data_IF_725318895457
#
_entry.id   IF_725318895457
#
_cell.length_a   1.000
_cell.length_b   1.000
_cell.length_c   1.000
_cell.angle_alpha   90.00
_cell.angle_beta   90.00
_cell.angle_gamma   90.00
#
_symmetry.space_group_name_H-M   'P 1'
#
loop_
_entity.id
_entity.type
_entity.pdbx_description
1 polymer ?
#
# COMPACT_ATOMS: atom_id res chain seq x y z
N UNK A 1 39.18 -67.88 -37.38
CA UNK A 1 39.15 -67.17 -38.54
C UNK A 1 37.75 -66.74 -38.80
N UNK A 2 37.85 -65.62 -39.21
CA UNK A 2 36.57 -64.50 -39.76
C UNK A 2 35.63 -64.93 -39.16
N UNK A 3 35.18 -63.84 -38.46
CA UNK A 3 33.95 -62.91 -38.88
C UNK A 3 32.39 -62.96 -39.30
N UNK A 4 32.04 -62.40 -38.54
CA UNK A 4 30.17 -62.77 -38.63
C UNK A 4 30.01 -60.84 -38.97
N UNK A 5 29.00 -60.96 -40.22
CA UNK A 5 28.67 -59.95 -40.82
C UNK A 5 27.00 -60.29 -40.74
N UNK A 6 26.10 -60.24 -39.66
CA UNK A 6 24.77 -60.07 -40.12
C UNK A 6 24.22 -58.91 -40.33
N UNK A 7 23.37 -58.43 -40.96
CA UNK A 7 22.79 -57.27 -41.56
C UNK A 7 21.33 -57.00 -40.62
N UNK A 8 21.30 -56.11 -39.44
CA UNK A 8 19.76 -56.50 -38.94
C UNK A 8 19.39 -54.78 -39.32
N UNK A 9 17.84 -54.91 -40.52
CA UNK A 9 17.07 -53.95 -40.51
C UNK A 9 16.42 -53.72 -39.10
N UNK A 10 16.93 -52.21 -39.31
CA UNK A 10 16.08 -51.13 -38.07
C UNK A 10 14.51 -50.92 -38.09
N UNK A 11 13.82 -51.31 -37.60
CA UNK A 11 12.47 -50.27 -37.84
C UNK A 11 12.34 -49.27 -37.00
N UNK A 12 12.14 -48.36 -37.50
CA UNK A 12 12.07 -46.99 -37.44
C UNK A 12 10.61 -46.66 -36.54
N UNK A 13 10.54 -47.15 -35.03
CA UNK A 13 9.08 -46.53 -34.03
C UNK A 13 9.51 -45.11 -33.86
N UNK A 14 8.62 -44.35 -34.68
CA UNK A 14 8.34 -42.96 -34.57
C UNK A 14 7.34 -42.95 -33.14
N UNK A 15 8.61 -41.79 -32.36
CA UNK A 15 7.66 -41.47 -30.88
C UNK A 15 6.59 -40.47 -31.00
N UNK A 16 5.34 -40.27 -30.02
CA UNK A 16 4.68 -39.53 -30.33
C UNK A 16 5.40 -38.09 -30.41
N UNK A 17 4.80 -36.74 -30.19
CA UNK A 17 4.61 -35.62 -30.41
C UNK A 17 4.86 -35.27 -28.88
N UNK A 18 5.52 -34.99 -28.01
CA UNK A 18 5.53 -34.45 -26.65
C UNK A 18 4.91 -32.61 -27.37
N UNK A 19 3.74 -32.79 -26.20
CA UNK A 19 3.20 -31.63 -26.40
C UNK A 19 3.58 -31.11 -24.70
N UNK A 20 4.84 -30.32 -25.18
CA UNK A 20 5.10 -28.82 -24.64
C UNK A 20 4.27 -27.88 -24.87
N UNK A 21 2.92 -27.75 -23.97
CA UNK A 21 2.22 -26.91 -23.89
C UNK A 21 3.11 -25.70 -23.38
N UNK A 22 3.66 -24.50 -24.48
CA UNK A 22 4.27 -23.26 -24.38
C UNK A 22 3.41 -22.73 -23.34
N UNK A 23 3.63 -22.48 -21.99
CA UNK A 23 3.25 -21.20 -21.14
C UNK A 23 2.98 -20.39 -21.17
N UNK A 24 1.80 -19.75 -21.85
CA UNK A 24 1.41 -18.35 -22.40
C UNK A 24 2.10 -17.34 -21.11
N UNK A 25 3.53 -16.84 -21.96
CA UNK A 25 4.03 -15.74 -21.00
C UNK A 25 2.73 -14.86 -20.66
N UNK A 26 1.93 -14.65 -19.67
CA UNK A 26 1.47 -13.46 -19.33
C UNK A 26 1.95 -12.42 -19.30
N UNK A 27 1.33 -11.21 -20.13
CA UNK A 27 1.31 -9.89 -20.39
C UNK A 27 2.22 -9.22 -19.04
N UNK A 28 3.21 -8.92 -18.74
CA UNK A 28 3.21 -8.48 -17.76
C UNK A 28 2.65 -7.09 -16.79
N UNK A 29 1.45 -6.55 -18.48
CA UNK A 29 0.48 -5.47 -17.90
C UNK A 29 -0.49 -6.39 -16.96
N UNK A 30 -0.76 -8.00 -17.51
CA UNK A 30 -1.85 -8.80 -16.76
C UNK A 30 -1.50 -9.11 -15.47
N UNK A 31 0.09 -8.93 -14.50
CA UNK A 31 0.31 -9.55 -13.51
C UNK A 31 -0.39 -8.36 -12.29
N UNK A 32 -1.18 -9.21 -11.64
CA UNK A 32 -1.86 -8.63 -10.38
C UNK A 32 -0.58 -9.01 -9.33
N UNK A 33 -0.53 -7.50 -8.85
CA UNK A 33 0.45 -7.43 -7.37
C UNK A 33 -0.51 -7.01 -6.33
N UNK A 34 0.11 -7.07 -4.55
CA UNK A 34 -0.56 -6.67 -3.78
C UNK A 34 0.25 -5.54 -3.58
N UNK A 35 -0.06 -4.45 -2.88
CA UNK A 35 -0.38 -3.11 -2.98
C UNK A 35 -0.76 -2.40 -1.21
N UNK A 36 -0.03 -1.80 -0.58
CA UNK A 36 -1.01 -1.33 0.76
C UNK A 36 -2.45 -0.31 0.24
N UNK A 37 -2.85 -0.68 -0.75
CA UNK A 37 -4.28 -0.03 -1.27
C UNK A 37 -4.68 -1.21 -1.78
N UNK A 38 -4.36 -2.35 -1.83
CA UNK A 38 -4.87 -3.89 -2.64
C UNK A 38 -4.53 -4.51 -3.94
N UNK A 39 -5.10 -5.30 -4.42
CA UNK A 39 -4.58 -5.71 -5.60
C UNK A 39 -4.18 -4.70 -6.59
N UNK A 40 -3.57 -4.66 -7.49
CA UNK A 40 -3.65 -3.79 -8.76
C UNK A 40 -2.42 -4.01 -9.93
N UNK A 41 -2.67 -4.11 -10.93
CA UNK A 41 -1.91 -4.12 -12.36
C UNK A 41 -0.61 -3.86 -12.08
N UNK A 42 0.73 -4.89 -12.27
CA UNK A 42 2.30 -4.11 -11.91
C UNK A 42 2.21 -2.95 -12.81
N UNK A 43 1.30 -2.65 -13.98
CA UNK A 43 1.61 -1.59 -15.14
C UNK A 43 1.15 -0.03 -14.54
N UNK A 44 0.43 -0.48 -13.23
CA UNK A 44 -0.27 0.91 -12.95
C UNK A 44 0.82 0.87 -11.64
N UNK A 45 1.57 0.90 -11.73
CA UNK A 45 2.47 0.98 -10.15
C UNK A 45 3.15 1.89 -11.05
N UNK A 46 4.01 3.22 -10.45
CA UNK A 46 5.28 3.63 -10.86
C UNK A 46 5.93 5.03 -9.34
N UNK A 47 7.57 4.44 -9.56
CA UNK A 47 8.29 4.88 -8.96
C UNK A 47 8.63 6.46 -8.69
N UNK A 48 8.24 7.55 -8.38
CA UNK A 48 8.41 8.62 -7.90
C UNK A 48 10.27 8.99 -7.68
N UNK A 49 10.57 9.65 -8.62
CA UNK A 49 12.24 9.84 -8.29
C UNK A 49 11.90 10.88 -6.96
N UNK A 50 13.12 11.38 -6.28
CA UNK A 50 13.99 11.78 -5.16
C UNK A 50 13.46 13.41 -6.00
N UNK A 51 12.80 14.31 -4.89
CA UNK A 51 12.60 15.83 -5.65
C UNK A 51 11.28 16.07 -6.91
N UNK A 52 11.31 14.35 -7.53
CA UNK A 52 9.68 14.47 -8.13
C UNK A 52 8.71 15.27 -7.42
N UNK A 53 7.45 15.08 -7.76
CA UNK A 53 5.77 15.68 -7.60
C UNK A 53 4.87 14.56 -8.29
N UNK A 54 4.00 14.45 -7.48
CA UNK A 54 2.31 13.54 -8.26
C UNK A 54 1.76 15.44 -8.55
N UNK A 55 0.96 15.11 -9.80
CA UNK A 55 -0.36 16.43 -10.11
C UNK A 55 -1.25 15.48 -10.48
N UNK A 56 -2.13 15.25 -9.65
CA UNK A 56 -3.30 15.38 -9.93
C UNK A 56 -4.40 16.03 -10.50
N UNK A 57 -4.55 15.92 -11.87
CA UNK A 57 -5.71 17.28 -12.51
C UNK A 57 -7.06 16.32 -12.75
N UNK A 58 -7.95 17.11 -12.76
CA UNK A 58 -9.99 16.17 -13.28
C UNK A 58 -9.08 14.94 -14.33
N UNK A 59 -8.25 15.32 -15.21
CA UNK A 59 -8.33 14.27 -16.59
C UNK A 59 -6.93 13.25 -16.43
N UNK A 60 -5.86 13.92 -15.88
CA UNK A 60 -4.54 13.24 -15.47
C UNK A 60 -4.06 13.16 -14.27
N UNK A 61 -3.24 12.13 -14.21
CA UNK A 61 -2.11 12.26 -13.19
C UNK A 61 -1.16 12.53 -13.86
N UNK A 62 -0.13 12.84 -13.51
CA UNK A 62 1.34 13.29 -13.77
C UNK A 62 2.45 13.17 -12.60
N UNK A 63 3.57 12.39 -13.38
CA UNK A 63 4.83 12.61 -11.83
C UNK A 63 5.90 13.87 -13.00
N UNK A 64 5.97 14.44 -12.21
CA UNK A 64 6.63 16.14 -12.49
C UNK A 64 8.00 15.99 -11.63
N UNK A 65 8.96 16.30 -12.47
CA UNK A 65 10.69 16.53 -12.02
C UNK A 65 10.79 17.51 -11.14
N UNK A 66 11.71 18.16 -10.44
CA UNK A 66 11.47 19.42 -9.76
C UNK A 66 11.73 20.26 -10.72
N UNK A 67 12.66 20.21 -12.00
CA UNK A 67 12.28 21.63 -12.94
C UNK A 67 11.01 21.62 -13.87
N UNK A 68 9.34 20.99 -13.38
CA UNK A 68 8.49 20.72 -13.88
C UNK A 68 8.51 20.04 -15.11
N UNK A 69 9.38 19.34 -15.67
CA UNK A 69 9.10 18.30 -17.02
C UNK A 69 8.59 17.37 -16.08
N UNK A 70 7.51 16.64 -17.47
CA UNK A 70 6.99 16.02 -17.28
C UNK A 70 7.66 14.24 -17.49
N UNK A 71 8.01 13.62 -16.21
CA UNK A 71 8.48 12.19 -16.33
C UNK A 71 7.33 11.35 -16.58
N UNK A 72 6.20 11.37 -16.24
CA UNK A 72 4.61 10.12 -17.10
C UNK A 72 3.72 10.50 -16.27
N UNK A 73 2.39 10.10 -17.30
CA UNK A 73 1.61 10.71 -17.54
C UNK A 73 0.62 9.66 -18.01
N UNK A 74 -0.51 9.42 -16.86
CA UNK A 74 -1.41 8.63 -16.59
C UNK A 74 -2.81 9.29 -17.01
N UNK A 75 -3.70 8.51 -17.55
CA UNK A 75 -5.39 9.03 -17.86
C UNK A 75 -6.01 8.71 -16.51
N UNK A 76 -6.87 9.73 -16.22
CA UNK A 76 -7.84 9.11 -14.94
C UNK A 76 -8.92 8.64 -15.15
N UNK A 77 -8.87 6.68 -15.33
CA UNK A 77 -10.04 6.77 -15.28
C UNK A 77 -10.50 6.25 -14.51
N UNK A 78 -12.41 6.40 -14.66
CA UNK A 78 -12.99 6.93 -13.29
C UNK A 78 -12.83 5.04 -13.13
N UNK A 79 -12.51 4.49 -12.08
CA UNK A 79 -12.37 3.28 -11.21
C UNK A 79 -13.74 2.80 -12.08
N UNK A 80 -14.07 1.35 -12.71
CA UNK A 80 -15.07 0.67 -13.06
C UNK A 80 -14.89 0.00 -11.30
N UNK A 81 -15.99 0.22 -10.75
CA UNK A 81 -16.26 -0.52 -9.16
C UNK A 81 -16.41 -1.77 -9.31
N UNK A 82 -15.85 -2.54 -9.26
CA UNK A 82 -15.48 -3.74 -9.21
C UNK A 82 -14.56 -4.20 -8.09
N UNK A 83 -15.42 -3.90 -6.99
CA UNK A 83 -15.08 -4.88 -5.62
C UNK A 83 -15.42 -6.12 -5.71
N UNK A 84 -15.17 -7.03 -5.62
CA UNK A 84 -14.90 -8.52 -6.25
C UNK A 84 -16.01 -8.82 -4.60
N UNK A 85 -17.11 -9.55 -5.01
CA UNK A 85 -18.10 -9.70 -4.13
C UNK A 85 -17.86 -10.76 -3.73
N UNK A 86 -17.18 -10.66 -1.86
CA UNK A 86 -16.73 -11.95 -1.37
C UNK A 86 -18.18 -12.65 -0.87
N UNK A 87 -18.55 -13.83 -1.51
CA UNK A 87 -19.28 -14.38 -1.50
C UNK A 87 -18.63 -16.14 -0.96
N UNK A 88 -18.21 -16.20 0.10
CA UNK A 88 -18.18 -17.85 0.54
C UNK A 88 -17.53 -17.96 2.13
N UNK A 89 -17.79 -18.50 3.14
CA UNK A 89 -17.48 -18.68 4.50
C UNK A 89 -16.54 -20.34 3.78
N UNK A 90 -15.12 -20.22 3.47
CA UNK A 90 -14.63 -21.03 4.35
C UNK A 90 -13.34 -20.10 4.98
N UNK A 91 -11.86 -21.50 5.37
CA UNK A 91 -10.95 -20.93 5.93
C UNK A 91 -10.35 -20.49 4.36
N UNK A 92 -10.56 -19.17 4.20
CA UNK A 92 -9.35 -18.45 2.76
C UNK A 92 -8.44 -18.13 2.88
N UNK A 93 -7.86 -18.90 1.67
CA UNK A 93 -6.79 -18.36 1.24
C UNK A 93 -6.46 -16.80 0.95
N UNK A 94 -5.33 -16.33 1.76
CA UNK A 94 -4.89 -14.67 2.18
C UNK A 94 -5.01 -14.19 0.81
N UNK A 95 -5.27 -14.35 -0.26
CA UNK A 95 -4.90 -13.54 -1.34
C UNK A 95 -5.90 -12.17 -1.90
N UNK A 96 -6.79 -11.94 -0.97
CA UNK A 96 -7.74 -10.42 -1.17
C UNK A 96 -6.88 -9.08 -0.47
N UNK A 97 -6.13 -9.79 0.39
CA UNK A 97 -5.71 -8.65 1.16
C UNK A 97 -6.84 -8.55 2.20
N UNK A 98 -5.86 -8.87 3.19
CA UNK A 98 -6.69 -8.78 5.42
C UNK A 98 -6.37 -6.94 5.56
N UNK A 99 -7.33 -6.41 5.79
CA UNK A 99 -7.69 -4.91 5.79
C UNK A 99 -8.06 -4.90 7.27
N UNK A 100 -7.35 -4.39 8.22
CA UNK A 100 -7.86 -4.59 10.23
C UNK A 100 -7.61 -3.06 10.24
N UNK A 101 -8.08 -2.59 10.28
CA UNK A 101 -8.43 -0.85 10.13
C UNK A 101 -9.52 0.23 11.37
N UNK A 102 -8.61 0.88 11.70
CA UNK A 102 -9.91 2.42 12.53
C UNK A 102 -10.09 3.27 11.61
N UNK A 103 -10.77 4.30 11.35
CA UNK A 103 -10.86 5.20 10.45
C UNK A 103 -11.82 5.86 11.32
N UNK A 104 -11.57 7.36 11.34
CA UNK A 104 -12.87 8.46 11.43
C UNK A 104 -13.02 9.60 10.44
N UNK A 105 -14.01 9.94 10.16
CA UNK A 105 -14.59 11.05 9.48
C UNK A 105 -14.56 12.47 9.72
N UNK A 106 -13.76 13.37 9.10
CA UNK A 106 -13.67 14.85 9.52
C UNK A 106 -15.15 15.19 8.85
N UNK A 107 -15.81 15.72 9.59
CA UNK A 107 -17.28 16.32 9.17
C UNK A 107 -17.46 18.18 9.20
N UNK A 108 -16.15 18.37 9.57
CA UNK A 108 -16.03 19.79 9.49
C UNK A 108 -15.81 20.45 8.44
N UNK A 109 -15.79 21.49 8.72
CA UNK A 109 -15.76 22.34 7.80
C UNK A 109 -13.82 23.05 7.05
N UNK A 110 -13.41 22.80 8.09
CA UNK A 110 -11.95 22.99 8.33
C UNK A 110 -11.32 21.68 7.53
N UNK A 111 -10.66 21.81 6.56
CA UNK A 111 -10.06 20.26 5.96
C UNK A 111 -8.51 19.81 6.85
N UNK A 112 -8.45 18.58 7.08
CA UNK A 112 -7.78 17.80 7.81
C UNK A 112 -5.83 18.72 7.55
N UNK A 113 -5.30 19.16 7.73
CA UNK A 113 -3.89 20.13 7.48
C UNK A 113 -2.79 19.03 8.06
N UNK A 114 -2.78 18.23 8.61
CA UNK A 114 -2.11 17.71 9.29
C UNK A 114 -2.01 16.40 10.15
N UNK A 115 -1.96 15.05 9.54
CA UNK A 115 -2.08 13.93 10.50
C UNK A 115 -0.94 13.39 10.00
N UNK A 116 -1.05 12.67 11.94
CA UNK A 116 0.71 11.86 12.34
C UNK A 116 0.41 11.05 13.22
N UNK A 117 1.21 9.77 12.97
CA UNK A 117 1.03 8.39 13.91
C UNK A 117 2.95 8.05 14.34
N UNK A 118 2.78 7.53 15.55
CA UNK A 118 3.90 7.40 15.32
C UNK A 118 3.95 5.53 16.36
N UNK A 119 4.73 4.86 16.10
CA UNK A 119 5.05 3.47 16.01
C UNK A 119 6.52 2.45 16.32
N UNK A 120 6.70 1.51 16.84
CA UNK A 120 7.47 1.29 17.12
C UNK A 120 7.84 0.05 15.62
N UNK A 121 8.72 -0.05 15.38
CA UNK A 121 9.02 -1.46 14.27
C UNK A 121 8.40 -2.80 14.74
N UNK A 122 7.83 -3.67 14.42
CA UNK A 122 7.53 -4.74 15.16
C UNK A 122 8.67 -6.02 14.77
N UNK A 123 8.56 -7.14 15.64
CA UNK A 123 9.68 -8.29 15.28
C UNK A 123 9.23 -8.49 13.75
N UNK A 124 10.20 -9.28 13.19
CA UNK A 124 10.25 -9.48 12.00
C UNK A 124 9.62 -10.87 11.98
N UNK A 125 8.65 -11.39 11.36
CA UNK A 125 7.92 -12.94 11.86
C UNK A 125 8.78 -13.88 12.09
N UNK A 126 8.69 -14.55 12.88
CA UNK A 126 9.40 -16.28 13.33
C UNK A 126 10.08 -16.91 11.46
N UNK A 127 9.11 -17.10 10.99
CA UNK A 127 9.23 -17.83 9.58
C UNK A 127 9.08 -16.53 8.31
N UNK A 128 9.74 -16.55 7.21
CA UNK A 128 10.16 -16.08 6.30
C UNK A 128 9.68 -16.82 4.63
N UNK A 129 8.22 -16.87 4.10
CA UNK A 129 8.09 -17.69 3.37
C UNK A 129 7.01 -16.90 2.34
N UNK A 130 7.12 -16.16 2.28
CA UNK A 130 6.51 -15.23 1.58
C UNK A 130 5.84 -13.61 2.41
N UNK A 131 5.24 -14.09 3.19
CA UNK A 131 4.48 -12.99 3.25
C UNK A 131 4.57 -11.25 3.21
N UNK A 132 3.68 -10.41 3.11
CA UNK A 132 3.51 -9.16 2.55
C UNK A 132 2.60 -8.67 4.24
N UNK A 133 3.44 -7.32 4.45
CA UNK A 133 2.42 -6.53 5.63
C UNK A 133 2.95 -5.26 5.00
N UNK A 134 1.61 -4.35 5.57
CA UNK A 134 1.59 -3.33 5.23
C UNK A 134 1.30 -2.78 6.47
N UNK A 135 2.06 -1.26 7.52
CA UNK A 135 1.26 -0.90 8.99
C UNK A 135 1.32 0.74 8.35
N UNK A 136 0.34 1.54 8.32
CA UNK A 136 0.35 2.85 8.06
C UNK A 136 -0.85 3.58 8.48
N UNK A 137 -0.54 4.85 9.35
CA UNK A 137 -1.67 5.87 8.82
C UNK A 137 -1.88 6.11 7.41
N UNK A 138 -3.11 6.72 7.42
CA UNK A 138 -3.60 7.23 5.62
C UNK A 138 -4.66 8.53 5.71
N UNK A 139 -4.63 9.09 4.65
CA UNK A 139 -5.61 9.96 4.00
C UNK A 139 -6.09 10.01 3.14
N UNK A 140 -7.65 9.51 3.02
CA UNK A 140 -8.05 8.77 1.85
C UNK A 140 -9.39 10.16 1.75
N UNK A 141 -10.06 10.83 0.67
CA UNK A 141 -11.00 11.52 0.08
C UNK A 141 -12.42 10.65 -0.11
N UNK A 142 -13.54 11.73 0.28
CA UNK A 142 -14.98 11.14 0.13
C UNK A 142 -15.42 10.09 -0.93
N UNK A 143 -14.41 10.30 -2.12
CA UNK A 143 -14.66 9.32 -3.58
C UNK A 143 -14.01 8.12 -3.37
N UNK A 144 -13.29 7.87 -2.20
CA UNK A 144 -12.54 6.33 -1.77
C UNK A 144 -11.72 6.27 -3.12
N UNK A 145 -11.63 7.01 -4.34
CA UNK A 145 -10.49 6.85 -5.27
C UNK A 145 -9.05 7.21 -4.81
N UNK A 146 -8.92 7.30 -3.96
CA UNK A 146 -7.49 7.67 -3.40
C UNK A 146 -7.33 7.38 -2.07
N UNK A 147 -5.27 6.96 -1.94
CA UNK A 147 -5.15 7.05 -0.50
C UNK A 147 -4.15 7.33 -0.41
N UNK A 148 -3.50 8.17 0.34
CA UNK A 148 -2.08 8.92 0.69
C UNK A 148 -1.42 8.05 1.80
N UNK A 149 -0.68 8.09 2.37
CA UNK A 149 -0.13 7.18 2.94
C UNK A 149 1.76 7.19 3.20
N UNK A 150 2.40 6.84 4.53
CA UNK A 150 3.30 6.46 5.03
C UNK A 150 3.31 5.38 5.17
N UNK A 151 4.16 4.24 4.73
CA UNK A 151 3.73 2.49 4.58
C UNK A 151 4.99 1.92 5.60
N UNK A 152 5.28 1.57 6.82
CA UNK A 152 6.06 0.62 6.83
C UNK A 152 5.42 -1.04 6.33
N UNK A 153 6.35 -1.27 5.37
CA UNK A 153 6.47 -3.06 4.59
C UNK A 153 7.02 -3.81 5.40
N UNK A 154 6.79 -5.50 5.63
CA UNK A 154 7.55 -6.20 5.51
C UNK A 154 7.26 -7.07 4.31
N UNK A 155 8.06 -7.79 3.74
CA UNK A 155 8.08 -8.84 2.02
C UNK A 155 8.56 -8.05 0.99
N UNK A 156 8.40 -8.84 0.12
CA UNK A 156 8.82 -8.41 -1.18
C UNK A 156 7.51 -7.37 -1.94
N UNK A 157 7.26 -6.60 -2.21
CA UNK A 157 6.54 -6.15 -3.52
C UNK A 157 7.14 -5.55 -4.45
N UNK A 158 6.46 -5.24 -5.33
CA UNK A 158 6.89 -4.39 -6.59
C UNK A 158 7.29 -3.32 -6.34
N UNK A 159 7.42 -1.98 -5.29
CA UNK A 159 7.56 -1.22 -4.72
C UNK A 159 9.76 -1.89 -4.33
N UNK A 160 10.15 -3.20 -4.48
CA UNK A 160 11.13 -3.69 -3.38
C UNK A 160 10.97 -4.36 -2.30
N UNK A 161 11.87 -4.34 -1.11
CA UNK A 161 11.87 -4.85 0.31
C UNK A 161 12.33 -6.74 0.07
N UNK A 162 11.50 -7.03 0.98
CA UNK A 162 12.50 -8.19 1.34
C UNK A 162 11.95 -9.16 2.62
N UNK A 163 12.81 -10.13 3.35
CA UNK A 163 12.95 -10.30 4.16
C UNK A 163 12.77 -9.51 6.03
N UNK A 164 12.37 -8.36 5.56
CA UNK A 164 12.99 -6.79 6.20
C UNK A 164 12.32 -5.90 6.08
N UNK A 165 11.55 -4.78 7.28
CA UNK A 165 10.79 -3.92 7.17
C UNK A 165 11.99 -3.02 6.24
N UNK A 166 10.85 -2.48 5.63
CA UNK A 166 11.44 -0.71 4.69
C UNK A 166 10.06 -0.39 5.05
N UNK A 167 10.64 1.31 5.39
CA UNK A 167 9.59 2.14 4.59
C UNK A 167 9.62 3.06 2.99
N UNK A 168 8.22 3.18 2.39
CA UNK A 168 7.81 4.27 1.79
C UNK A 168 6.71 5.10 1.61
N UNK A 169 6.28 6.14 1.15
CA UNK A 169 5.47 6.94 1.08
C UNK A 169 4.27 6.22 -0.43
N UNK A 170 3.47 6.06 0.12
CA UNK A 170 2.72 6.10 -1.38
C UNK A 170 1.46 6.71 -1.59
N UNK A 171 1.24 7.01 -2.97
CA UNK A 171 -0.53 7.73 -3.50
C UNK A 171 -1.12 6.73 -4.24
N UNK A 172 -2.16 6.50 -4.03
CA UNK A 172 -3.01 5.67 -4.92
C UNK A 172 -3.89 6.78 -5.66
N UNK A 173 -3.93 7.31 -6.83
CA UNK A 173 -5.53 8.26 -7.44
C UNK A 173 -5.87 7.21 -8.54
N UNK A 174 -7.12 6.59 -8.47
CA UNK A 174 -7.77 6.33 -9.74
C UNK A 174 -7.41 4.61 -10.07
N UNK A 175 -6.66 4.84 -10.44
CA UNK A 175 -5.78 3.20 -10.95
C UNK A 175 -4.71 3.42 -10.93
N UNK A 176 -4.01 4.13 -10.43
CA UNK A 176 -2.68 4.06 -10.61
C UNK A 176 -1.93 4.52 -9.30
N UNK A 177 -1.28 3.85 -8.84
CA UNK A 177 0.02 4.06 -7.55
C UNK A 177 1.35 4.22 -7.72
N UNK A 178 1.60 5.53 -6.69
CA UNK A 178 2.84 6.31 -7.36
C UNK A 178 3.74 6.01 -5.83
N UNK A 179 4.61 5.70 -5.83
CA UNK A 179 5.37 5.12 -4.31
C UNK A 179 7.30 5.86 -4.46
N UNK A 180 7.65 6.27 -3.15
CA UNK A 180 8.88 6.14 -3.14
C UNK A 180 9.66 5.67 -3.19
N UNK A 181 10.74 5.71 -3.26
CA UNK A 181 11.86 4.27 -2.82
C UNK A 181 11.83 3.77 -1.59
N UNK A 182 12.11 3.08 -1.47
CA UNK A 182 11.76 2.31 -0.21
C UNK A 182 13.47 2.28 0.55
N UNK A 183 12.89 2.80 1.77
CA UNK A 183 14.15 2.73 2.90
C UNK A 183 14.37 1.34 3.83
N UNK A 184 15.21 0.92 4.04
CA UNK A 184 14.98 -0.33 4.84
C UNK A 184 15.49 -0.01 6.58
N UNK A 185 14.61 -0.33 7.78
CA UNK A 185 14.20 0.13 9.08
C UNK A 185 14.74 -1.26 9.72
N UNK A 186 15.01 -1.08 11.13
CA UNK A 186 15.07 -2.72 11.87
C UNK A 186 14.00 -2.34 12.75
N UNK A 187 13.52 -3.33 13.14
CA UNK A 187 12.99 -3.67 14.42
C UNK A 187 13.47 -2.90 15.62
N UNK A 188 12.41 -2.30 16.65
CA UNK A 188 12.50 -1.59 17.75
C UNK A 188 12.71 -0.02 17.30
N UNK A 189 13.02 -0.04 15.90
CA UNK A 189 13.26 1.14 15.75
C UNK A 189 11.79 2.18 15.21
N UNK A 190 11.35 3.68 16.66
CA UNK A 190 10.04 4.06 16.19
C UNK A 190 10.54 4.63 15.28
N UNK A 191 8.97 5.38 14.82
CA UNK A 191 8.57 5.50 13.02
C UNK A 191 7.71 6.77 14.00
N UNK A 192 7.72 7.68 12.60
CA UNK A 192 6.46 8.59 12.57
C UNK A 192 5.93 8.93 11.33
N UNK A 193 4.78 8.41 10.91
CA UNK A 193 4.45 8.48 9.75
C UNK A 193 3.35 9.84 9.57
N UNK A 194 4.18 11.05 8.94
CA UNK A 194 3.36 12.17 8.85
C UNK A 194 3.25 12.64 7.72
N UNK A 195 1.60 13.00 6.94
CA UNK A 195 0.72 13.69 6.03
C UNK A 195 1.05 15.18 6.44
N UNK A 196 0.93 16.26 6.17
CA UNK A 196 0.84 17.46 5.87
C UNK A 196 0.35 18.29 4.45
N UNK A 197 -0.38 19.17 4.60
CA UNK A 197 -1.02 20.05 3.76
C UNK A 197 0.02 20.84 3.46
N UNK A 198 0.51 21.09 2.60
CA UNK A 198 1.08 22.42 2.11
C UNK A 198 1.16 23.76 2.08
N UNK A 199 0.06 23.57 1.29
CA UNK A 199 -0.10 25.00 0.66
C UNK A 199 -1.75 24.35 -0.13
N UNK A 200 -3.08 25.62 -0.13
CA UNK A 200 -3.97 25.60 -0.90
C UNK A 200 -4.25 26.45 -1.67
N UNK A 201 -4.17 25.96 -2.97
CA UNK A 201 -3.97 27.22 -4.35
C UNK A 201 -5.60 26.77 -5.14
N UNK A 202 -5.84 27.91 -5.20
CA UNK A 202 -7.22 28.19 -6.21
C UNK A 202 -6.83 29.27 -7.62
N UNK A 203 -7.36 28.04 -8.72
CA UNK A 203 -7.07 28.79 -9.86
C UNK A 203 -8.06 28.43 -10.52
N UNK A 204 -9.02 29.36 -11.50
CA UNK A 204 -10.14 29.16 -11.78
C UNK A 204 -11.77 28.28 -11.47
N UNK A 205 -11.50 28.57 -10.17
CA UNK A 205 -12.90 28.04 -9.63
C UNK A 205 -12.34 26.59 -9.08
N UNK A 206 -11.45 26.66 -9.64
CA UNK A 206 -10.75 25.11 -9.03
C UNK A 206 -9.76 24.93 -7.72
N UNK A 207 -10.02 24.61 -6.57
CA UNK A 207 -8.64 24.41 -5.52
C UNK A 207 -8.21 23.15 -5.71
N UNK A 208 -6.71 23.44 -5.37
CA UNK A 208 -5.69 22.50 -5.27
C UNK A 208 -5.38 21.93 -4.07
N UNK A 209 -4.91 21.04 -3.13
CA UNK A 209 -4.08 20.66 -1.81
C UNK A 209 -3.07 19.67 -2.46
N UNK A 210 -2.01 20.64 -1.95
CA UNK A 210 -0.78 20.22 -1.99
C UNK A 210 -0.42 19.61 -0.67
N UNK A 211 0.05 18.59 -0.93
CA UNK A 211 0.30 17.51 0.38
C UNK A 211 1.70 16.84 -0.08
N UNK A 212 2.00 17.03 1.24
CA UNK A 212 3.61 15.72 1.27
C UNK A 212 3.18 14.39 2.91
N UNK A 213 3.94 13.65 2.36
CA UNK A 213 3.75 12.50 3.13
C UNK A 213 5.28 11.97 3.78
N UNK A 214 5.53 11.46 4.53
CA UNK A 214 6.65 11.34 5.16
C UNK A 214 7.06 10.69 6.34
N UNK A 215 8.09 9.68 6.47
CA UNK A 215 9.11 9.47 7.76
C UNK A 215 9.47 10.36 8.05
N UNK A 216 9.27 10.49 8.97
CA UNK A 216 10.21 11.92 10.05
C UNK A 216 11.90 11.48 9.97
N UNK A 217 12.84 11.92 9.59
CA UNK A 217 14.41 11.58 9.49
C UNK A 217 14.68 10.95 8.52
N UNK A 218 13.49 10.12 7.67
CA UNK A 218 13.95 9.37 6.29
C UNK A 218 13.59 9.75 5.07
N UNK A 219 14.25 11.30 4.42
CA UNK A 219 14.55 12.01 3.22
C UNK A 219 13.68 11.22 2.38
N UNK A 220 14.15 9.90 1.37
CA UNK A 220 14.03 8.96 0.58
C UNK A 220 12.27 9.18 0.81
N UNK A 221 11.93 9.33 1.94
CA UNK A 221 10.22 8.55 1.85
C UNK A 221 9.60 10.20 1.58
N UNK A 222 9.60 11.17 1.21
CA UNK A 222 9.44 12.40 0.78
C UNK A 222 8.41 12.15 -0.25
N UNK A 223 6.93 11.94 -0.44
CA UNK A 223 6.18 12.15 -1.69
C UNK A 223 5.32 13.32 -1.28
N UNK A 224 6.12 14.02 -2.51
CA UNK A 224 4.96 15.22 -2.48
C UNK A 224 3.71 15.35 -3.44
N UNK A 225 2.79 15.52 -3.41
CA UNK A 225 1.39 15.65 -4.21
C UNK A 225 0.76 17.32 -4.46
N UNK A 226 -0.30 16.43 -5.46
CA UNK A 226 -0.94 17.66 -5.82
C UNK A 226 -2.32 17.19 -6.12
N UNK A 227 -3.23 17.37 -5.44
CA UNK A 227 -5.02 16.86 -5.58
C UNK A 227 -5.91 18.00 -5.97
N UNK A 228 -7.16 17.51 -6.44
CA UNK A 228 -8.10 18.90 -6.61
C UNK A 228 -9.46 18.19 -5.39
N UNK A 229 -9.00 16.87 -4.92
CA UNK A 229 -9.83 15.97 -4.28
C UNK A 229 -9.39 16.71 -2.00
N UNK A 230 -10.30 16.81 -1.21
CA UNK A 230 -10.31 17.10 0.08
C UNK A 230 -10.09 15.92 0.22
N UNK A 231 -9.44 15.43 1.50
CA UNK A 231 -8.76 13.99 2.27
C UNK A 231 -9.90 14.30 3.52
N UNK A 232 -10.73 13.38 3.79
CA UNK A 232 -12.06 13.46 4.74
C UNK A 232 -11.83 12.91 5.55
N UNK A 233 -10.83 11.13 5.01
CA UNK A 233 -10.82 10.29 6.77
C UNK A 233 -9.35 10.32 7.32
N UNK A 234 -9.46 9.92 8.39
CA UNK A 234 -7.74 9.58 9.00
C UNK A 234 -8.32 8.39 8.88
N UNK A 235 -7.07 7.20 8.75
CA UNK A 235 -7.18 5.64 8.57
C UNK A 235 -5.83 5.20 9.82
N UNK A 236 -6.25 4.14 10.53
CA UNK A 236 -4.98 3.87 10.94
C UNK A 236 -5.28 1.87 10.75
N UNK A 237 -4.28 1.26 9.79
CA UNK A 237 -4.32 -0.02 9.21
C UNK A 237 -3.37 -0.92 8.97
N UNK A 238 -3.82 -2.29 9.29
CA UNK A 238 -2.89 -3.26 8.52
C UNK A 238 -3.44 -3.88 7.57
N UNK A 239 -2.52 -4.02 6.76
CA UNK A 239 -2.62 -4.95 5.44
C UNK A 239 -1.56 -6.17 5.62
N UNK A 240 -2.60 -6.84 5.48
CA UNK A 240 -1.54 -8.59 5.32
C UNK A 240 -1.95 -9.15 3.72
N UNK A 241 -0.71 -10.02 3.27
CA UNK A 241 -1.00 -10.64 2.08
C UNK A 241 -0.31 -11.95 2.10
N UNK A 242 -0.27 -13.03 1.00
CA UNK A 242 0.64 -14.10 0.77
C UNK A 242 0.96 -14.70 2.21
N UNK A 243 -0.17 -14.75 3.07
CA UNK A 243 0.53 -15.32 4.85
C UNK A 243 -0.59 -17.00 4.17
N UNK A 244 0.09 -18.05 4.94
CA UNK A 244 -0.94 -19.10 5.05
C UNK A 244 -1.63 -19.91 6.63
N UNK A 245 -0.78 -18.87 7.58
CA UNK A 245 -1.43 -19.10 9.22
C UNK A 245 -0.67 -17.88 9.52
N UNK A 246 -1.76 -17.30 11.05
CA UNK A 246 -1.60 -16.32 11.70
C UNK A 246 0.05 -16.56 11.89
N UNK A 247 0.47 -17.98 12.46
CA UNK A 247 1.77 -17.97 13.46
C UNK A 247 2.95 -17.32 12.30
N UNK A 248 2.65 -17.42 11.26
CA UNK A 248 3.79 -16.66 10.31
C UNK A 248 3.91 -15.27 10.19
N UNK A 249 3.04 -14.64 11.02
CA UNK A 249 3.43 -13.42 11.53
C UNK A 249 3.64 -12.76 12.67
N UNK A 250 4.23 -11.29 12.77
CA UNK A 250 4.79 -11.01 14.09
C UNK A 250 3.33 -11.24 15.43
N UNK A 251 3.93 -11.51 16.64
CA UNK A 251 3.17 -12.16 17.70
C UNK A 251 2.72 -10.26 18.46
N UNK A 252 1.84 -10.37 19.00
CA UNK A 252 1.99 -9.45 20.03
C UNK A 252 0.66 -8.23 19.73
N UNK A 253 1.38 -7.27 19.86
CA UNK A 253 0.86 -5.58 19.18
C UNK A 253 2.08 -4.58 18.82
N UNK A 254 1.20 -3.83 17.82
CA UNK A 254 2.24 -2.90 17.49
C UNK A 254 1.04 -1.33 17.92
N UNK A 255 1.49 -0.76 18.82
CA UNK A 255 0.62 0.78 19.28
C UNK A 255 0.95 1.72 18.21
N UNK A 256 0.11 2.14 17.49
CA UNK A 256 -0.18 3.56 17.04
C UNK A 256 -0.16 4.58 17.91
N UNK A 257 0.79 5.08 18.20
CA UNK A 257 0.80 6.20 19.22
C UNK A 257 1.07 7.40 18.64
N UNK A 258 0.44 8.52 19.90
CA UNK A 258 1.27 9.59 19.24
C UNK A 258 0.12 10.30 18.25
N UNK A 259 -1.02 9.77 18.15
CA UNK A 259 -1.89 10.23 16.94
C UNK A 259 -2.43 11.54 17.16
N UNK A 260 -1.94 12.46 15.76
CA UNK A 260 -2.11 13.63 16.13
C UNK A 260 -2.75 14.38 15.20
N UNK A 261 -3.72 14.86 14.95
CA UNK A 261 -4.61 15.41 13.72
C UNK A 261 -5.36 16.81 14.15
N UNK A 262 -4.80 17.72 13.14
CA UNK A 262 -5.19 18.92 12.65
C UNK A 262 -5.67 19.46 11.67
N UNK A 263 -6.73 20.37 12.23
CA UNK A 263 -7.35 20.89 10.55
C UNK A 263 -6.65 22.45 10.04
N UNK A 264 -6.81 22.74 9.64
CA UNK A 264 -6.74 23.94 8.35
C UNK A 264 -6.22 24.92 9.43
N UNK A 265 -7.38 25.08 9.88
CA UNK A 265 -7.98 26.66 11.54
C UNK A 265 -7.01 26.31 12.27
N UNK A 266 -5.96 25.50 12.55
CA UNK A 266 -5.23 25.22 13.83
C UNK A 266 -5.68 23.88 14.53
N UNK A 267 -7.08 23.85 14.63
CA UNK A 267 -7.83 22.86 15.56
C UNK A 267 -7.30 21.35 15.91
N UNK A 268 -7.58 20.89 16.74
CA UNK A 268 -7.79 19.68 16.75
C UNK A 268 -8.99 18.87 16.91
N UNK A 269 -9.61 18.06 16.16
CA UNK A 269 -11.01 17.71 16.59
C UNK A 269 -10.79 16.66 17.01
N UNK A 270 -12.68 16.56 17.80
CA UNK A 270 -13.06 15.35 18.45
C UNK A 270 -12.83 14.14 17.72
N UNK A 271 -12.14 13.15 18.17
CA UNK A 271 -12.48 11.77 17.87
C UNK A 271 -12.98 10.79 18.19
N UNK A 272 -13.71 10.22 17.43
CA UNK A 272 -14.25 9.24 17.41
C UNK A 272 -14.07 8.02 16.11
N UNK A 273 -12.90 6.88 16.82
CA UNK A 273 -12.04 6.28 16.00
C UNK A 273 -13.70 5.03 15.52
N UNK A 274 -13.98 4.36 13.94
CA UNK A 274 -14.41 3.52 14.16
C UNK A 274 -13.17 2.24 13.39
N UNK A 275 -13.75 0.94 14.66
CA UNK A 275 -12.36 0.09 14.36
C UNK A 275 -13.35 -1.84 13.50
N UNK A 276 -13.00 -1.92 12.75
CA UNK A 276 -13.35 -2.81 11.47
C UNK A 276 -12.08 -3.77 12.19
N UNK A 277 -11.86 -5.07 12.68
CA UNK A 277 -11.45 -6.40 12.91
C UNK A 277 -11.67 -7.50 12.23
N UNK A 278 -10.65 -8.35 12.10
CA UNK A 278 -10.83 -9.87 11.48
C UNK A 278 -10.99 -10.58 12.82
N UNK A 279 -11.90 -10.58 13.56
CA UNK A 279 -12.29 -12.12 14.72
C UNK A 279 -12.24 -13.46 14.20
N UNK A 280 -11.94 -13.52 13.13
CA UNK A 280 -12.07 -14.93 12.70
C UNK A 280 -10.50 -15.53 12.34
N UNK A 281 -9.61 -14.41 12.24
CA UNK A 281 -8.21 -14.71 12.44
C UNK A 281 -7.56 -14.74 13.59
N UNK A 282 -8.15 -13.39 14.03
CA UNK A 282 -8.20 -12.77 15.30
C UNK A 282 -7.24 -11.73 15.66
N UNK A 283 -6.87 -10.58 14.33
CA UNK A 283 -6.38 -9.77 14.23
C UNK A 283 -7.57 -8.25 14.89
N UNK A 284 -7.31 -7.42 15.72
CA UNK A 284 -7.84 -6.84 16.15
C UNK A 284 -7.59 -5.07 16.12
N UNK A 285 -8.04 -4.12 15.81
CA UNK A 285 -7.52 -2.66 15.44
C UNK A 285 -8.65 -1.87 17.32
N UNK A 286 -8.14 -1.95 18.02
CA UNK A 286 -8.43 -1.96 19.26
C UNK A 286 -8.18 0.05 19.60
N UNK A 287 -9.07 0.71 20.00
CA UNK A 287 -9.15 2.11 20.08
C UNK A 287 -8.48 2.31 21.36
N UNK A 288 -7.36 2.87 22.09
CA UNK A 288 -7.48 2.72 23.32
C UNK A 288 -6.91 4.08 23.86
N UNK A 289 -7.16 5.19 22.83
CA UNK A 289 -7.51 6.64 23.52
C UNK A 289 -7.83 7.44 22.16
N UNK A 290 -9.08 7.89 22.18
CA UNK A 290 -9.43 9.02 21.14
C UNK A 290 -9.02 10.06 21.55
N UNK A 291 -7.91 10.71 21.80
CA UNK A 291 -7.29 12.24 21.32
C UNK A 291 -6.89 12.39 20.07
N UNK A 292 -7.41 13.70 19.96
CA UNK A 292 -6.59 14.52 18.17
C UNK A 292 -4.51 14.59 18.86
N UNK A 293 -3.92 14.70 20.08
CA UNK A 293 -2.98 14.93 20.17
C UNK A 293 -2.32 13.82 20.85
N UNK A 294 -2.78 13.03 20.98
CA UNK A 294 -2.06 11.74 22.03
C UNK A 294 -2.84 10.07 21.43
N UNK A 295 -3.71 10.33 20.57
CA UNK A 295 -4.36 9.29 20.26
C UNK A 295 -3.47 8.09 20.40
N UNK A 296 -4.26 7.05 20.24
CA UNK A 296 -3.64 5.69 20.53
C UNK A 296 -5.15 4.52 19.69
N UNK A 297 -4.44 3.75 19.12
CA UNK A 297 -4.83 2.64 17.97
C UNK A 297 -3.73 1.45 17.93
N UNK A 298 -4.17 0.10 18.72
CA UNK A 298 -3.58 -0.97 18.81
C UNK A 298 -3.85 -2.01 17.53
N UNK A 299 -2.95 -2.09 16.64
CA UNK A 299 -2.81 -3.56 16.09
C UNK A 299 -2.45 -4.69 17.34
N UNK A 300 -3.66 -5.89 17.28
CA UNK A 300 -3.18 -6.62 17.95
C UNK A 300 -3.21 -7.82 16.75
N UNK A 301 -1.87 -8.75 17.13
CA UNK A 301 -2.08 -9.76 16.30
C UNK A 301 -2.37 -10.94 16.82
N UNK A 302 -3.12 -11.44 16.20
CA UNK A 302 -3.51 -13.11 16.27
C UNK A 302 -2.58 -14.21 17.08
#
# INVERSE_FOLDING_TARGET
MLAVCLFFVATVVAAPPSLLKAATATDPSDEIVMTPAGPFPRASMHLVPDGARVHQSENVVQILASDGTIIHSATVAKAVSKQPTLTSLAPRALSSGYVAYSYWKNNGTSPISSFSTSWTVPPVPAKKDGQLLYIFNALIPNSFDGIFQPVLQFGSSPAGGGNYWAVASWFLVNSNIYFTAPDQVKSGKVLSGVMTLKSTTTSNSTVTYNWNSIFTGVPSTSLSISSTEVFNYAYEALEIYSVSRTSDLPTGKTAMTAINIVTQDGKHPALNWTSVSDTTDGFQLAVIKNGATDGEVDIVYA
#
